data_IF_502476984949
#
_entry.id   IF_502476984949
#
_cell.length_a   1.000
_cell.length_b   1.000
_cell.length_c   1.000
_cell.angle_alpha   90.00
_cell.angle_beta   90.00
_cell.angle_gamma   90.00
#
_symmetry.space_group_name_H-M   'P 1'
#
loop_
_entity.id
_entity.type
_entity.pdbx_description
1 polymer ?
#
# COMPACT_ATOMS: atom_id res chain seq x y z
N UNK A 1 -91.38 -23.77 19.23
CA UNK A 1 -91.19 -25.02 18.81
C UNK A 1 -91.12 -25.68 19.74
N UNK A 2 -92.21 -26.58 20.45
CA UNK A 2 -92.61 -27.40 21.47
C UNK A 2 -92.44 -28.79 20.75
N UNK A 3 -91.21 -29.30 20.98
CA UNK A 3 -90.97 -30.69 20.60
C UNK A 3 -92.00 -31.89 21.38
N UNK A 4 -93.05 -32.45 20.63
CA UNK A 4 -94.16 -33.47 20.88
C UNK A 4 -93.44 -34.31 21.96
N UNK A 5 -94.14 -34.63 23.28
CA UNK A 5 -93.84 -35.65 24.24
C UNK A 5 -94.54 -36.42 23.38
N UNK A 6 -93.99 -37.65 22.49
CA UNK A 6 -94.35 -38.56 22.16
C UNK A 6 -94.32 -39.37 23.13
N UNK A 7 -95.69 -40.31 23.90
CA UNK A 7 -96.25 -41.30 24.80
C UNK A 7 -95.11 -42.41 25.15
N UNK A 8 -94.55 -43.28 25.67
CA UNK A 8 -94.10 -44.40 25.75
C UNK A 8 -94.87 -45.80 25.81
N UNK A 9 -94.98 -45.63 24.05
CA UNK A 9 -95.94 -47.39 24.03
C UNK A 9 -95.08 -48.29 24.61
N UNK A 10 -95.87 -48.84 25.17
CA UNK A 10 -95.63 -50.30 25.97
C UNK A 10 -95.28 -51.47 25.23
N UNK A 11 -94.07 -52.18 25.68
CA UNK A 11 -93.69 -53.37 25.40
C UNK A 11 -94.37 -53.86 24.37
N UNK A 12 -93.13 -54.34 23.17
CA UNK A 12 -92.80 -55.72 22.54
C UNK A 12 -92.53 -56.66 23.64
N UNK A 13 -92.79 -57.58 23.90
CA UNK A 13 -91.88 -58.56 24.93
C UNK A 13 -90.80 -58.88 24.21
N UNK A 14 -89.58 -58.29 25.05
CA UNK A 14 -88.37 -58.86 24.90
C UNK A 14 -88.56 -60.40 25.42
N UNK A 15 -88.22 -61.52 24.14
CA UNK A 15 -88.32 -62.61 24.57
C UNK A 15 -86.83 -63.11 25.05
N UNK A 16 -86.21 -63.74 26.33
CA UNK A 16 -85.03 -63.91 26.27
C UNK A 16 -84.78 -65.08 25.90
N UNK A 17 -83.19 -65.55 25.77
CA UNK A 17 -82.64 -66.77 25.04
C UNK A 17 -83.04 -67.82 26.45
N UNK A 18 -83.41 -68.84 25.41
CA UNK A 18 -83.50 -70.28 26.84
C UNK A 18 -81.82 -70.82 26.26
N UNK A 19 -81.36 -71.17 27.37
CA UNK A 19 -80.45 -72.24 27.92
C UNK A 19 -80.69 -73.63 28.22
N UNK A 20 -80.07 -74.43 28.69
CA UNK A 20 -80.00 -75.74 28.73
C UNK A 20 -80.75 -75.34 30.64
N UNK A 21 -82.20 -75.83 30.51
CA UNK A 21 -83.36 -75.34 31.54
C UNK A 21 -83.13 -74.03 31.88
N UNK A 22 -83.84 -73.34 31.27
CA UNK A 22 -84.33 -72.26 31.61
C UNK A 22 -83.57 -71.05 30.99
N UNK A 23 -84.37 -69.63 31.15
CA UNK A 23 -83.98 -68.36 30.71
C UNK A 23 -82.49 -68.04 30.56
N UNK A 24 -81.41 -67.36 29.93
CA UNK A 24 -80.24 -67.05 30.07
C UNK A 24 -80.14 -66.01 31.40
N UNK A 25 -79.66 -66.34 32.50
CA UNK A 25 -79.56 -65.19 33.81
C UNK A 25 -78.99 -63.83 33.67
N UNK A 26 -78.08 -63.98 33.11
CA UNK A 26 -77.04 -62.87 31.92
C UNK A 26 -77.71 -61.96 31.81
N UNK A 27 -78.63 -62.54 30.35
CA UNK A 27 -79.49 -61.44 29.77
C UNK A 27 -81.16 -61.18 30.76
N UNK A 28 -80.96 -61.70 31.90
CA UNK A 28 -82.04 -61.47 32.75
C UNK A 28 -81.75 -60.32 33.62
N UNK A 29 -80.96 -60.44 34.22
CA UNK A 29 -80.25 -59.53 35.07
C UNK A 29 -79.90 -58.58 34.34
N UNK A 30 -79.63 -58.34 33.41
CA UNK A 30 -79.09 -57.45 32.27
C UNK A 30 -80.24 -56.28 32.35
N UNK A 31 -81.65 -57.23 31.81
CA UNK A 31 -82.72 -56.72 31.64
C UNK A 31 -83.40 -56.43 32.75
N UNK A 32 -82.95 -56.84 34.01
CA UNK A 32 -84.16 -56.09 35.28
C UNK A 32 -83.53 -55.15 35.68
N UNK A 33 -81.82 -54.86 35.84
CA UNK A 33 -81.18 -53.71 35.82
C UNK A 33 -81.06 -52.41 34.82
N UNK A 34 -81.46 -53.00 33.72
CA UNK A 34 -82.23 -52.09 32.76
C UNK A 34 -83.43 -51.47 33.34
N UNK A 35 -84.36 -52.22 33.40
CA UNK A 35 -85.97 -52.10 33.96
C UNK A 35 -85.81 -51.64 35.52
N UNK A 36 -84.89 -51.38 36.10
CA UNK A 36 -84.72 -51.21 37.58
C UNK A 36 -84.52 -49.62 37.36
N UNK A 37 -83.46 -49.50 36.11
CA UNK A 37 -83.04 -48.20 36.30
C UNK A 37 -83.60 -46.86 35.18
N UNK A 38 -84.73 -48.06 34.28
CA UNK A 38 -85.87 -46.71 33.50
C UNK A 38 -86.96 -46.52 34.68
N UNK A 39 -87.06 -47.38 35.47
CA UNK A 39 -88.05 -47.18 36.80
C UNK A 39 -87.70 -46.22 37.85
N UNK A 40 -86.79 -45.89 38.12
CA UNK A 40 -85.82 -45.07 38.58
C UNK A 40 -85.78 -43.65 38.36
N UNK A 41 -85.70 -43.85 36.50
CA UNK A 41 -85.83 -42.61 35.88
C UNK A 41 -86.95 -42.35 35.89
N UNK A 42 -87.81 -42.88 35.20
CA UNK A 42 -89.10 -42.31 35.73
C UNK A 42 -89.87 -41.77 36.51
N UNK A 43 -88.99 -42.44 37.69
CA UNK A 43 -89.62 -42.04 39.06
C UNK A 43 -89.23 -40.81 39.59
N UNK A 44 -88.25 -40.35 39.11
CA UNK A 44 -87.08 -39.02 39.39
C UNK A 44 -88.38 -38.19 38.60
N UNK A 45 -88.33 -38.31 37.00
CA UNK A 45 -89.10 -37.60 35.89
C UNK A 45 -90.92 -37.17 36.61
N UNK A 46 -91.08 -38.22 37.25
CA UNK A 46 -92.42 -38.08 37.96
C UNK A 46 -93.01 -36.75 38.69
N UNK A 47 -91.66 -36.73 39.74
CA UNK A 47 -91.48 -36.34 40.99
C UNK A 47 -91.06 -34.84 40.86
N UNK A 48 -90.20 -34.77 39.65
CA UNK A 48 -89.73 -33.27 38.99
C UNK A 48 -91.16 -33.02 38.15
N UNK A 49 -92.10 -33.67 37.73
CA UNK A 49 -93.48 -32.99 36.70
C UNK A 49 -93.89 -32.09 37.80
N UNK A 50 -94.25 -33.55 38.96
CA UNK A 50 -95.14 -33.20 39.86
C UNK A 50 -94.64 -32.15 40.90
N UNK A 51 -93.71 -31.38 41.32
CA UNK A 51 -93.16 -30.81 41.85
C UNK A 51 -93.54 -28.96 40.79
N UNK A 52 -93.05 -29.94 39.21
CA UNK A 52 -93.28 -28.82 38.46
C UNK A 52 -95.03 -28.34 38.57
N UNK A 53 -95.64 -29.43 38.59
CA UNK A 53 -97.17 -28.80 38.75
C UNK A 53 -97.93 -27.85 40.13
N UNK A 54 -96.54 -28.98 41.23
CA UNK A 54 -97.18 -27.85 42.28
C UNK A 54 -96.67 -26.31 42.13
N UNK A 55 -95.94 -25.87 41.43
CA UNK A 55 -95.26 -25.00 41.58
C UNK A 55 -95.96 -23.65 40.68
N UNK A 56 -96.19 -24.41 38.97
CA UNK A 56 -97.32 -23.91 38.47
C UNK A 56 -98.87 -23.81 38.96
N UNK A 57 -99.50 -24.64 39.99
CA UNK A 57 -100.46 -24.11 40.56
C UNK A 57 -100.20 -23.28 41.44
N UNK A 58 -99.09 -23.28 42.29
CA UNK A 58 -99.10 -21.95 43.01
C UNK A 58 -98.80 -20.62 42.55
N UNK A 59 -98.38 -20.64 40.93
CA UNK A 59 -98.21 -19.29 40.15
C UNK A 59 -99.17 -19.23 39.48
N UNK A 60 -100.10 -20.04 39.17
CA UNK A 60 -101.26 -19.89 38.74
C UNK A 60 -102.32 -19.18 39.71
N UNK A 61 -102.61 -19.51 40.93
CA UNK A 61 -103.48 -19.28 42.39
C UNK A 61 -103.08 -18.21 42.56
N UNK A 62 -101.38 -17.31 42.76
CA UNK A 62 -101.08 -15.97 42.76
C UNK A 62 -101.89 -15.29 41.49
N UNK A 63 -101.62 -15.80 40.35
CA UNK A 63 -101.66 -14.77 39.32
C UNK A 63 -103.15 -14.82 39.37
N UNK A 64 -104.24 -15.38 39.44
CA UNK A 64 -105.63 -15.41 39.55
C UNK A 64 -105.89 -14.25 40.63
N UNK A 65 -105.16 -14.35 42.08
CA UNK A 65 -105.57 -13.56 43.01
C UNK A 65 -105.22 -12.04 42.67
N UNK A 66 -104.36 -11.63 42.21
CA UNK A 66 -103.35 -10.52 41.85
C UNK A 66 -104.60 -9.66 40.37
N UNK A 67 -105.33 -10.70 39.72
CA UNK A 67 -105.95 -10.43 38.80
C UNK A 67 -107.06 -9.56 38.88
N UNK A 68 -107.76 -10.73 40.19
CA UNK A 68 -108.93 -10.63 40.85
C UNK A 68 -108.81 -8.95 41.39
N UNK A 69 -107.74 -8.88 42.79
CA UNK A 69 -107.16 -7.48 42.95
C UNK A 69 -107.14 -6.20 41.78
N UNK A 70 -106.69 -6.77 40.80
CA UNK A 70 -106.12 -5.16 39.86
C UNK A 70 -107.61 -5.05 39.01
N UNK A 71 -108.23 -5.47 39.02
CA UNK A 71 -109.74 -6.10 38.45
C UNK A 71 -110.65 -4.83 39.47
N UNK A 72 -110.64 -5.43 41.00
CA UNK A 72 -111.22 -4.52 41.41
C UNK A 72 -110.63 -3.12 42.00
N UNK A 73 -109.27 -2.95 41.92
CA UNK A 73 -108.75 -1.72 41.48
C UNK A 73 -109.14 -0.58 40.41
N UNK A 74 -109.41 -1.04 39.47
CA UNK A 74 -109.48 -0.91 38.31
C UNK A 74 -111.22 -0.10 37.84
N UNK A 75 -112.10 -1.20 38.57
CA UNK A 75 -113.62 -1.01 39.04
C UNK A 75 -114.00 0.00 39.97
N UNK A 76 -112.89 0.38 41.05
CA UNK A 76 -113.52 1.19 42.04
C UNK A 76 -112.34 2.97 40.89
N UNK A 77 -111.61 2.76 40.41
CA UNK A 77 -110.74 3.94 39.74
C UNK A 77 -111.76 4.11 38.58
N UNK A 78 -113.10 3.48 37.87
CA UNK A 78 -113.87 3.57 37.25
C UNK A 78 -115.09 4.26 37.40
N UNK A 79 -115.26 3.81 38.51
CA UNK A 79 -116.86 4.27 39.02
C UNK A 79 -116.45 6.02 39.64
N UNK A 80 -115.48 6.09 40.86
CA UNK A 80 -114.91 7.29 41.16
C UNK A 80 -113.70 7.40 40.92
N UNK A 81 -113.63 8.38 39.96
CA UNK A 81 -111.82 8.84 38.73
C UNK A 81 -111.68 9.82 39.62
N UNK A 82 -112.22 10.80 40.71
CA UNK A 82 -111.64 11.72 41.70
C UNK A 82 -111.46 11.33 42.67
N UNK A 83 -111.70 10.45 42.82
CA UNK A 83 -111.88 10.04 44.49
C UNK A 83 -110.35 9.60 44.25
N UNK A 84 -110.11 9.57 46.18
CA UNK A 84 -108.64 9.54 46.61
C UNK A 84 -108.10 8.20 46.22
N UNK A 85 -108.63 6.82 46.05
CA UNK A 85 -108.16 5.37 45.92
C UNK A 85 -107.65 5.63 44.87
N UNK A 86 -108.48 6.01 43.61
CA UNK A 86 -108.08 6.18 42.00
C UNK A 86 -107.08 6.93 41.39
N UNK A 87 -106.48 8.36 42.64
CA UNK A 87 -105.50 9.13 42.38
C UNK A 87 -103.89 8.28 42.78
N UNK A 88 -104.80 7.47 44.30
CA UNK A 88 -103.25 7.10 44.79
C UNK A 88 -102.90 5.71 43.67
N UNK A 89 -103.91 4.71 42.85
CA UNK A 89 -103.61 4.00 41.75
C UNK A 89 -102.72 5.20 40.32
N UNK A 90 -103.21 6.26 40.00
CA UNK A 90 -102.76 7.06 39.33
C UNK A 90 -101.12 7.66 39.52
N UNK A 91 -100.78 7.99 40.74
CA UNK A 91 -99.98 8.30 40.90
C UNK A 91 -99.02 6.58 41.08
N UNK A 92 -99.79 5.55 41.42
CA UNK A 92 -98.65 4.69 41.21
C UNK A 92 -98.10 4.33 40.20
N UNK A 93 -98.89 4.38 39.21
CA UNK A 93 -99.16 3.92 37.47
C UNK A 93 -97.99 4.94 37.37
N UNK A 94 -98.12 6.36 37.49
CA UNK A 94 -97.05 7.37 37.12
C UNK A 94 -95.70 7.58 37.52
N UNK A 95 -95.68 6.94 38.74
CA UNK A 95 -93.95 6.14 38.87
C UNK A 95 -93.78 5.10 39.02
N UNK A 96 -94.10 4.35 38.72
CA UNK A 96 -93.66 2.98 37.49
C UNK A 96 -93.69 3.21 36.28
N UNK A 97 -94.49 3.92 35.18
CA UNK A 97 -93.77 4.28 34.16
C UNK A 97 -92.59 5.48 34.26
N UNK A 98 -92.25 6.32 35.37
CA UNK A 98 -91.05 7.29 35.71
C UNK A 98 -90.16 6.17 35.95
N UNK A 99 -89.98 5.18 36.45
CA UNK A 99 -89.19 3.93 36.57
C UNK A 99 -88.78 3.29 35.53
N UNK A 100 -90.09 3.05 34.74
CA UNK A 100 -89.46 2.49 33.58
C UNK A 100 -88.63 3.57 32.70
N UNK A 101 -88.75 4.57 32.64
CA UNK A 101 -88.45 5.86 31.58
C UNK A 101 -87.12 6.32 32.22
N UNK A 102 -86.67 6.39 33.54
CA UNK A 102 -85.27 6.18 34.00
C UNK A 102 -84.61 5.24 34.14
N UNK A 103 -85.07 3.77 33.81
CA UNK A 103 -83.94 2.31 33.45
C UNK A 103 -83.72 2.58 31.81
N UNK A 104 -84.79 3.33 31.27
CA UNK A 104 -84.47 3.02 29.33
C UNK A 104 -83.43 4.32 29.48
N UNK A 105 -83.69 5.37 29.68
CA UNK A 105 -82.67 6.71 30.55
C UNK A 105 -80.89 6.10 30.37
N UNK A 106 -81.33 4.98 31.60
CA UNK A 106 -80.42 4.75 31.83
C UNK A 106 -79.31 3.82 31.01
N UNK A 107 -80.09 2.88 30.33
CA UNK A 107 -79.61 1.78 29.03
C UNK A 107 -79.09 3.08 28.11
N UNK A 108 -79.59 3.74 27.87
CA UNK A 108 -79.20 4.36 26.72
C UNK A 108 -77.70 5.06 26.68
N UNK A 109 -77.86 5.71 27.99
CA UNK A 109 -76.92 6.40 28.46
C UNK A 109 -75.80 5.35 28.51
N UNK A 110 -75.85 4.28 28.60
CA UNK A 110 -74.70 3.25 28.61
C UNK A 110 -74.23 2.82 27.81
N UNK A 111 -75.55 2.77 26.51
CA UNK A 111 -74.93 2.41 25.43
C UNK A 111 -74.37 3.03 24.38
N UNK A 112 -74.89 4.56 24.68
CA UNK A 112 -74.22 5.69 24.19
C UNK A 112 -72.45 6.08 24.68
N UNK A 113 -72.56 5.46 26.17
CA UNK A 113 -70.89 5.34 26.75
C UNK A 113 -70.05 4.15 25.95
N UNK A 114 -71.00 3.29 26.07
CA UNK A 114 -70.24 2.26 25.39
C UNK A 114 -69.59 2.07 23.80
N UNK A 115 -70.72 3.27 22.69
CA UNK A 115 -70.19 3.26 21.55
C UNK A 115 -69.28 4.19 21.31
N UNK A 116 -69.37 5.49 22.16
CA UNK A 116 -68.21 6.37 22.17
C UNK A 116 -67.04 5.80 23.07
N UNK A 117 -66.70 4.91 23.94
CA UNK A 117 -65.60 4.41 24.17
C UNK A 117 -65.04 3.08 23.29
N UNK A 118 -66.12 2.65 22.43
CA UNK A 118 -65.28 1.66 21.65
C UNK A 118 -64.74 2.48 20.02
N UNK A 119 -65.81 3.65 19.84
CA UNK A 119 -65.17 4.25 18.49
C UNK A 119 -63.88 5.00 18.85
N UNK A 120 -63.28 5.75 20.10
CA UNK A 120 -62.61 6.37 20.74
C UNK A 120 -61.11 4.81 20.57
N UNK A 121 -61.45 3.84 21.17
CA UNK A 121 -60.49 2.85 21.02
C UNK A 121 -59.77 2.86 20.02
N UNK A 122 -60.97 2.03 19.04
CA UNK A 122 -60.93 2.29 17.47
C UNK A 122 -60.11 3.09 16.63
N UNK A 123 -60.50 4.43 16.93
CA UNK A 123 -59.62 5.24 16.55
C UNK A 123 -58.04 5.33 16.84
N UNK A 124 -57.96 5.37 18.21
CA UNK A 124 -56.84 5.16 18.66
C UNK A 124 -55.96 4.07 18.02
N UNK A 125 -56.81 2.78 17.92
CA UNK A 125 -55.94 1.68 17.61
C UNK A 125 -55.45 2.03 15.82
N UNK A 126 -56.59 2.59 15.40
CA UNK A 126 -56.32 3.05 13.90
C UNK A 126 -54.88 3.80 13.98
N UNK A 127 -55.09 4.60 15.15
CA UNK A 127 -53.71 5.94 14.87
C UNK A 127 -52.74 5.14 15.35
N UNK A 128 -52.35 3.98 16.17
CA UNK A 128 -51.36 3.36 16.46
C UNK A 128 -50.79 2.71 15.21
N UNK A 129 -51.86 2.03 14.36
CA UNK A 129 -51.25 1.32 13.35
C UNK A 129 -51.07 2.05 12.39
N UNK A 130 -51.19 2.94 11.47
CA UNK A 130 -51.13 4.48 10.74
C UNK A 130 -49.30 4.55 11.16
N UNK A 131 -49.10 4.86 12.44
CA UNK A 131 -47.80 5.74 13.40
C UNK A 131 -46.76 4.20 13.11
N UNK A 132 -47.38 3.09 13.46
CA UNK A 132 -46.32 2.04 13.56
C UNK A 132 -46.11 1.77 11.87
N UNK A 133 -47.19 1.92 10.76
CA UNK A 133 -46.23 1.77 9.81
C UNK A 133 -46.01 2.54 9.17
N UNK A 134 -45.97 3.87 9.51
CA UNK A 134 -45.31 4.79 8.98
C UNK A 134 -43.60 4.91 9.38
N UNK A 135 -43.63 5.01 10.75
CA UNK A 135 -41.82 4.26 11.48
C UNK A 135 -41.68 3.05 10.58
N UNK A 136 -42.36 1.99 9.75
CA UNK A 136 -41.78 0.97 9.11
C UNK A 136 -40.91 1.05 8.23
N UNK A 137 -41.88 2.23 7.33
CA UNK A 137 -41.60 2.54 6.26
C UNK A 137 -40.59 3.18 6.01
N UNK A 138 -40.53 4.99 7.44
CA UNK A 138 -39.00 5.51 7.49
C UNK A 138 -37.79 4.21 7.48
N UNK A 139 -38.12 3.76 8.74
CA UNK A 139 -37.12 2.33 9.01
C UNK A 139 -36.30 1.88 7.95
N UNK A 140 -37.17 1.51 6.78
CA UNK A 140 -36.65 0.89 5.70
C UNK A 140 -35.73 1.36 4.73
N UNK A 141 -36.63 3.01 4.65
CA UNK A 141 -36.23 4.15 3.74
C UNK A 141 -34.62 4.17 3.84
N UNK A 142 -34.48 4.65 5.28
CA UNK A 142 -33.29 4.89 6.19
C UNK A 142 -32.08 4.19 5.76
N UNK A 143 -32.65 2.50 6.17
CA UNK A 143 -31.88 1.79 5.85
C UNK A 143 -31.86 1.69 4.49
N UNK A 144 -32.59 2.00 3.38
CA UNK A 144 -31.67 1.46 2.19
C UNK A 144 -31.12 2.72 1.51
N UNK A 145 -31.23 4.36 2.03
CA UNK A 145 -30.35 4.90 1.92
C UNK A 145 -29.05 5.17 2.33
N UNK A 146 -28.72 4.36 3.41
CA UNK A 146 -27.75 3.89 4.14
C UNK A 146 -27.09 3.06 3.26
N UNK A 147 -27.60 1.91 2.92
CA UNK A 147 -26.71 0.96 2.20
C UNK A 147 -26.48 1.67 1.04
N UNK A 148 -27.27 2.14 0.31
CA UNK A 148 -27.14 3.58 -1.04
C UNK A 148 -25.82 3.81 -0.67
N UNK A 149 -25.46 5.14 0.53
CA UNK A 149 -24.46 5.51 0.89
C UNK A 149 -23.04 4.99 0.98
N UNK A 150 -23.24 4.03 1.64
CA UNK A 150 -22.33 2.96 2.02
C UNK A 150 -21.73 2.10 0.46
N UNK A 151 -22.39 2.01 -0.20
CA UNK A 151 -21.84 1.50 -2.01
C UNK A 151 -21.31 2.60 -2.48
N UNK A 152 -21.97 4.26 -2.39
CA UNK A 152 -21.05 5.01 -3.36
C UNK A 152 -20.17 5.56 -2.78
N UNK A 153 -19.86 5.11 -1.09
CA UNK A 153 -18.01 5.70 -0.72
C UNK A 153 -17.44 4.39 -0.85
N UNK A 154 -17.88 3.33 -1.16
CA UNK A 154 -16.96 1.93 -1.09
C UNK A 154 -16.61 2.23 -2.66
N UNK A 155 -17.37 2.58 -3.57
CA UNK A 155 -17.10 2.78 -4.96
C UNK A 155 -16.37 3.85 -5.22
N UNK A 156 -16.60 4.92 -4.56
CA UNK A 156 -15.48 6.38 -4.43
C UNK A 156 -14.27 6.03 -3.96
N UNK A 157 -14.13 4.92 -2.82
CA UNK A 157 -12.29 4.99 -2.28
C UNK A 157 -11.69 3.52 -3.61
N UNK A 158 -12.50 2.71 -4.02
CA UNK A 158 -12.23 2.06 -4.85
C UNK A 158 -11.19 2.93 -6.06
N UNK A 159 -12.42 3.87 -6.35
CA UNK A 159 -12.27 4.48 -7.90
C UNK A 159 -10.68 5.75 -7.78
N UNK A 160 -10.69 5.83 -6.20
CA UNK A 160 -9.61 7.18 -5.55
C UNK A 160 -8.32 5.88 -5.76
N UNK A 161 -8.59 4.91 -4.68
CA UNK A 161 -7.48 3.73 -4.63
C UNK A 161 -6.81 3.33 -6.38
N UNK A 162 -7.84 2.88 -7.17
CA UNK A 162 -7.29 2.76 -8.48
C UNK A 162 -6.46 4.19 -8.87
N UNK A 163 -7.13 4.94 -8.86
CA UNK A 163 -6.83 6.47 -9.66
C UNK A 163 -5.37 6.71 -9.41
N UNK A 164 -5.18 6.75 -7.88
CA UNK A 164 -3.94 6.82 -7.20
C UNK A 164 -2.90 5.84 -7.59
N UNK A 165 -3.05 4.83 -7.60
CA UNK A 165 -2.23 3.49 -8.04
C UNK A 165 -1.69 3.70 -9.56
N UNK A 166 -2.55 4.15 -10.54
CA UNK A 166 -2.14 4.58 -11.88
C UNK A 166 -1.13 5.56 -11.93
N UNK A 167 -1.61 6.70 -11.21
CA UNK A 167 -0.88 8.00 -11.19
C UNK A 167 0.63 7.85 -10.57
N UNK A 168 0.75 6.15 -9.21
CA UNK A 168 1.85 5.96 -8.96
C UNK A 168 2.62 5.50 -10.16
N UNK A 169 2.07 4.61 -10.70
CA UNK A 169 2.55 3.55 -11.92
C UNK A 169 2.84 4.49 -12.95
N UNK A 170 2.33 5.34 -13.25
CA UNK A 170 2.97 6.20 -14.37
C UNK A 170 4.05 7.48 -13.48
N UNK A 171 3.94 7.57 -12.80
CA UNK A 171 5.14 8.41 -12.12
C UNK A 171 6.53 7.73 -12.05
N UNK A 172 6.33 6.51 -11.59
CA UNK A 172 7.36 5.28 -11.63
C UNK A 172 8.39 5.12 -13.01
N UNK A 173 7.19 4.78 -14.02
CA UNK A 173 7.74 4.62 -15.33
C UNK A 173 8.27 6.17 -15.79
N UNK A 174 7.82 7.23 -15.43
CA UNK A 174 8.64 8.40 -16.09
C UNK A 174 9.78 8.80 -15.35
N UNK A 175 10.00 8.55 -14.36
CA UNK A 175 10.98 8.54 -13.74
C UNK A 175 12.42 7.54 -14.15
N UNK A 176 11.47 6.33 -14.42
CA UNK A 176 12.76 4.80 -14.56
C UNK A 176 13.39 5.30 -16.31
N UNK A 177 12.10 6.24 -17.03
CA UNK A 177 12.34 6.47 -18.42
C UNK A 177 13.33 7.68 -18.23
N UNK A 178 13.38 8.31 -17.59
CA UNK A 178 13.93 9.71 -17.37
C UNK A 178 15.68 9.54 -17.02
N UNK A 179 15.87 8.59 -15.78
CA UNK A 179 17.13 7.40 -15.49
C UNK A 179 17.57 7.27 -16.96
N UNK A 180 16.66 5.90 -17.20
CA UNK A 180 17.86 5.69 -18.64
C UNK A 180 17.89 6.51 -19.89
N UNK A 181 17.41 7.49 -19.99
CA UNK A 181 17.81 8.06 -21.04
C UNK A 181 18.90 9.81 -20.51
N UNK A 182 19.15 9.83 -19.23
CA UNK A 182 20.24 10.48 -18.43
C UNK A 182 21.28 9.43 -18.47
N UNK A 183 21.57 8.52 -18.40
CA UNK A 183 22.15 7.09 -18.00
C UNK A 183 23.06 7.15 -19.66
N UNK A 184 22.04 6.91 -21.14
CA UNK A 184 22.42 7.33 -21.87
C UNK A 184 23.42 8.21 -22.51
N UNK A 185 22.90 9.50 -22.34
CA UNK A 185 23.66 10.61 -21.80
C UNK A 185 24.26 10.60 -21.36
N UNK A 186 25.04 10.53 -20.38
CA UNK A 186 25.98 10.19 -19.73
C UNK A 186 27.25 9.55 -20.28
N UNK A 187 26.37 8.32 -20.67
CA UNK A 187 27.40 7.12 -21.55
C UNK A 187 28.13 7.68 -22.81
N UNK A 188 27.47 8.40 -23.75
CA UNK A 188 27.54 8.96 -24.65
C UNK A 188 28.73 10.18 -24.59
N UNK A 189 28.39 10.95 -23.40
CA UNK A 189 29.02 11.72 -22.99
C UNK A 189 30.54 11.50 -22.51
N UNK A 190 30.71 10.59 -21.88
CA UNK A 190 32.17 9.72 -21.65
C UNK A 190 32.54 9.15 -22.54
N UNK A 191 31.90 8.52 -24.02
CA UNK A 191 32.24 7.66 -24.81
C UNK A 191 32.97 9.10 -25.66
N UNK A 192 32.20 10.07 -26.12
CA UNK A 192 33.07 11.68 -26.34
C UNK A 192 34.07 11.96 -26.14
N UNK A 193 34.10 12.46 -24.99
CA UNK A 193 34.95 12.70 -23.86
C UNK A 193 36.68 11.75 -23.75
N UNK A 194 36.05 10.40 -24.14
CA UNK A 194 37.21 9.21 -24.43
C UNK A 194 38.13 9.15 -25.70
N UNK A 195 37.38 9.50 -26.52
CA UNK A 195 37.50 9.45 -27.84
C UNK A 195 38.17 10.83 -28.04
N UNK A 196 37.79 12.03 -27.32
CA UNK A 196 38.79 13.50 -27.59
C UNK A 196 40.35 13.43 -27.14
N UNK A 197 39.82 12.25 -26.11
CA UNK A 197 41.27 12.36 -25.37
C UNK A 197 42.39 11.02 -25.48
N UNK A 198 42.04 10.37 -26.40
CA UNK A 198 42.88 8.97 -26.78
C UNK A 198 43.47 9.77 -28.27
N UNK A 199 42.65 10.59 -28.65
CA UNK A 199 42.83 11.82 -30.47
C UNK A 199 44.09 12.80 -29.92
N UNK A 200 44.02 13.65 -28.60
CA UNK A 200 45.08 14.93 -28.15
C UNK A 200 46.24 13.54 -27.91
N UNK A 201 46.14 12.46 -27.21
CA UNK A 201 47.16 11.64 -26.57
C UNK A 201 47.82 11.43 -27.66
N UNK A 202 47.17 10.81 -29.12
CA UNK A 202 47.73 10.38 -30.55
C UNK A 202 48.39 11.61 -30.61
N UNK A 203 47.68 12.28 -31.03
CA UNK A 203 48.07 13.38 -31.31
C UNK A 203 49.52 14.37 -30.61
N UNK A 204 49.76 14.21 -29.43
CA UNK A 204 50.61 14.56 -28.79
C UNK A 204 51.87 14.12 -28.85
N UNK A 205 51.88 12.39 -28.86
CA UNK A 205 52.94 11.15 -28.90
C UNK A 205 53.39 11.62 -30.61
N UNK A 206 52.45 11.29 -31.60
CA UNK A 206 52.88 11.78 -32.77
C UNK A 206 54.05 13.57 -32.89
N UNK A 207 53.66 14.47 -32.06
CA UNK A 207 54.32 15.28 -32.36
C UNK A 207 55.65 15.50 -31.51
N UNK A 208 55.43 14.62 -30.23
CA UNK A 208 56.83 14.47 -28.75
C UNK A 208 57.18 13.65 -30.08
N UNK A 209 57.45 12.71 -30.56
CA UNK A 209 58.11 11.61 -31.59
C UNK A 209 58.65 12.62 -32.67
N UNK A 210 57.97 13.29 -33.57
CA UNK A 210 58.53 14.52 -34.44
C UNK A 210 59.94 15.20 -34.00
N UNK A 211 59.39 15.79 -32.96
CA UNK A 211 60.42 16.33 -32.20
C UNK A 211 61.61 15.53 -31.96
N UNK A 212 61.39 14.79 -31.29
CA UNK A 212 62.44 13.51 -30.73
C UNK A 212 63.18 13.47 -32.18
N UNK A 213 62.69 13.58 -33.49
CA UNK A 213 63.33 12.78 -34.51
C UNK A 213 64.01 13.64 -35.25
N UNK A 214 63.23 15.10 -34.99
CA UNK A 214 64.11 16.15 -35.01
C UNK A 214 65.29 16.63 -34.47
N UNK A 215 65.51 16.80 -33.40
CA UNK A 215 66.24 16.78 -32.50
C UNK A 215 67.61 15.91 -32.69
N UNK A 216 67.16 14.51 -32.97
CA UNK A 216 68.13 13.67 -32.88
C UNK A 216 68.84 13.74 -34.57
N UNK A 217 68.24 14.06 -35.58
CA UNK A 217 68.69 14.86 -36.71
C UNK A 217 69.69 16.16 -36.65
N UNK A 218 68.95 16.94 -35.88
CA UNK A 218 69.50 18.29 -35.30
C UNK A 218 71.37 17.73 -34.99
N UNK A 219 71.18 16.81 -33.87
CA UNK A 219 72.12 16.16 -33.08
C UNK A 219 73.16 15.53 -33.70
N UNK A 220 72.85 14.85 -34.82
CA UNK A 220 73.82 14.13 -35.09
C UNK A 220 74.51 15.50 -36.97
N UNK A 221 73.44 15.95 -37.36
CA UNK A 221 74.51 17.23 -38.07
C UNK A 221 75.51 17.65 -37.76
N UNK A 222 74.90 18.21 -36.04
CA UNK A 222 75.73 19.17 -35.83
C UNK A 222 77.06 17.78 -34.70
N UNK A 223 77.16 16.86 -34.61
CA UNK A 223 78.14 15.95 -34.39
C UNK A 223 79.04 16.05 -35.48
N UNK A 224 78.46 16.02 -36.60
CA UNK A 224 78.70 15.52 -38.24
C UNK A 224 79.87 16.67 -38.44
N UNK A 225 79.10 17.72 -38.01
CA UNK A 225 79.82 19.53 -38.79
C UNK A 225 81.01 19.56 -37.78
N UNK A 226 80.80 19.32 -36.20
CA UNK A 226 81.97 19.40 -35.47
C UNK A 226 83.00 18.53 -35.48
N UNK A 227 82.94 17.35 -36.38
CA UNK A 227 83.54 15.95 -36.55
C UNK A 227 84.41 16.70 -37.68
N UNK A 228 83.38 17.40 -38.79
CA UNK A 228 84.62 17.35 -40.04
C UNK A 228 85.32 19.20 -39.15
N UNK A 229 84.67 19.43 -38.52
CA UNK A 229 85.77 20.44 -38.30
C UNK A 229 86.86 20.46 -37.18
N UNK A 230 86.58 19.22 -36.43
CA UNK A 230 87.76 19.05 -35.57
C UNK A 230 88.47 18.36 -36.58
N UNK A 231 87.97 17.06 -37.74
CA UNK A 231 89.19 16.78 -38.66
C UNK A 231 89.90 17.92 -39.38
N UNK A 232 89.15 18.68 -39.80
CA UNK A 232 89.89 19.84 -40.62
C UNK A 232 90.90 20.48 -40.20
N UNK A 233 90.61 20.92 -38.61
CA UNK A 233 91.10 21.49 -37.87
C UNK A 233 92.60 20.26 -37.20
N UNK A 234 92.20 19.18 -36.93
CA UNK A 234 93.56 18.11 -36.98
C UNK A 234 94.57 17.72 -38.02
N UNK A 235 93.71 17.85 -39.67
CA UNK A 235 95.10 18.19 -40.86
C UNK A 235 95.28 19.62 -40.71
N UNK A 236 94.89 21.17 -40.53
CA UNK A 236 95.72 21.70 -40.39
C UNK A 236 96.58 21.89 -39.42
N UNK A 237 96.65 21.65 -38.39
CA UNK A 237 97.73 21.49 -37.20
C UNK A 237 98.99 19.80 -37.25
N UNK A 238 98.41 18.88 -38.46
CA UNK A 238 99.18 18.19 -39.14
C UNK A 238 100.08 18.79 -40.04
N UNK A 239 99.52 19.34 -40.67
CA UNK A 239 100.35 20.48 -42.16
C UNK A 239 100.82 21.50 -41.15
N UNK A 240 100.77 22.24 -40.70
CA UNK A 240 101.73 23.19 -39.80
C UNK A 240 102.20 22.66 -39.49
N UNK A 241 102.42 21.25 -38.43
CA UNK A 241 103.85 20.75 -38.01
C UNK A 241 104.66 20.48 -38.73
N UNK A 242 104.28 19.66 -40.21
CA UNK A 242 105.34 19.41 -41.33
C UNK A 242 105.54 19.97 -41.81
N UNK A 243 104.94 21.69 -42.25
CA UNK A 243 105.50 22.84 -42.28
C UNK A 243 107.04 23.11 -41.67
N UNK A 244 106.76 23.17 -40.38
CA UNK A 244 107.26 23.41 -39.07
C UNK A 244 108.52 22.46 -39.33
N UNK A 245 108.22 21.04 -39.43
CA UNK A 245 109.23 20.03 -39.36
C UNK A 245 110.16 20.39 -40.62
N UNK A 246 110.02 20.59 -41.92
CA UNK A 246 110.23 20.92 -43.04
C UNK A 246 110.84 22.15 -42.93
N UNK A 247 110.85 23.22 -42.21
CA UNK A 247 111.62 24.72 -42.20
C UNK A 247 112.49 24.54 -41.69
N UNK A 248 112.65 23.60 -40.14
CA UNK A 248 113.16 23.12 -39.31
C UNK A 248 114.32 22.06 -40.31
N UNK A 249 114.19 21.03 -40.82
CA UNK A 249 114.75 20.03 -41.59
C UNK A 249 115.56 21.14 -42.63
N UNK A 250 114.91 22.31 -43.59
CA UNK A 250 115.77 23.29 -44.79
C UNK A 250 116.82 23.97 -43.38
N UNK A 251 116.24 24.70 -42.56
CA UNK A 251 117.45 25.35 -41.73
C UNK A 251 118.71 24.55 -41.11
N UNK A 252 118.49 22.97 -41.15
CA UNK A 252 119.16 21.98 -40.57
C UNK A 252 120.17 21.61 -41.55
N UNK A 253 119.76 22.17 -43.16
CA UNK A 253 120.55 21.50 -44.23
C UNK A 253 121.46 22.81 -44.43
N UNK A 254 120.85 24.01 -44.24
CA UNK A 254 121.56 24.97 -44.54
C UNK A 254 122.55 25.17 -43.35
N UNK A 255 122.02 25.05 -41.92
CA UNK A 255 123.11 24.74 -41.17
C UNK A 255 124.49 23.59 -41.53
N UNK A 256 124.31 22.58 -42.18
CA UNK A 256 124.97 21.50 -42.66
C UNK A 256 125.85 22.64 -43.59
N UNK A 257 125.26 22.87 -44.32
CA UNK A 257 125.97 23.41 -45.70
C UNK A 257 126.69 24.54 -45.30
N UNK A 258 126.36 25.82 -44.39
CA UNK A 258 127.16 26.22 -44.01
C UNK A 258 128.49 25.76 -43.22
N UNK A 259 128.11 24.38 -42.31
CA UNK A 259 129.15 23.75 -41.91
C UNK A 259 129.98 23.34 -43.10
N UNK A 260 129.86 22.63 -44.02
CA UNK A 260 130.75 22.36 -44.70
C UNK A 260 131.56 23.56 -45.68
N UNK A 261 130.46 24.64 -46.07
CA UNK A 261 131.86 26.31 -46.19
C UNK A 261 132.56 26.22 -45.52
N UNK A 262 132.46 26.05 -43.95
CA UNK A 262 133.16 26.70 -42.85
C UNK A 262 134.93 25.41 -42.97
N UNK A 263 134.22 24.26 -43.33
CA UNK A 263 135.39 22.97 -43.04
C UNK A 263 136.27 23.56 -44.63
N UNK A 264 135.23 23.99 -45.08
CA UNK A 264 136.80 24.16 -46.45
C UNK A 264 137.25 25.26 -46.90
N UNK A 265 136.99 26.58 -46.31
CA UNK A 265 137.45 27.45 -45.62
C UNK A 265 139.01 27.32 -44.48
N UNK A 266 138.01 26.48 -43.91
CA UNK A 266 139.27 25.52 -42.68
C UNK A 266 139.95 24.53 -43.29
N UNK A 267 139.75 23.87 -44.26
CA UNK A 267 140.75 23.23 -44.90
C UNK A 267 141.69 24.23 -46.48
N UNK A 268 141.19 24.93 -46.88
CA UNK A 268 141.76 26.14 -47.74
C UNK A 268 142.61 26.70 -46.57
N UNK A 269 142.65 27.27 -45.78
CA UNK A 269 143.44 27.76 -44.83
C UNK A 269 144.49 27.22 -43.91
N UNK A 270 144.25 25.85 -44.32
CA UNK A 270 145.13 24.61 -43.29
C UNK A 270 146.20 24.27 -44.70
N UNK A 271 145.76 24.14 -45.91
CA UNK A 271 146.50 24.32 -47.18
C UNK A 271 147.93 25.47 -46.87
N UNK A 272 146.96 26.48 -47.16
CA UNK A 272 148.14 27.91 -46.93
C UNK A 272 148.51 28.17 -46.21
N UNK A 273 148.53 27.35 -44.65
CA UNK A 273 149.29 27.68 -43.50
C UNK A 273 150.58 26.46 -43.85
N UNK A 274 150.30 25.38 -44.43
CA UNK A 274 151.57 24.71 -44.84
C UNK A 274 152.75 24.90 -46.02
N UNK A 275 151.57 25.44 -46.92
CA UNK A 275 152.67 25.86 -48.36
C UNK A 275 153.43 27.05 -47.15
N UNK A 276 153.22 27.89 -46.18
CA UNK A 276 154.23 28.88 -45.62
C UNK A 276 155.12 28.18 -44.73
N UNK A 277 155.00 27.29 -44.49
CA UNK A 277 155.86 26.41 -43.22
C UNK A 277 157.14 25.75 -44.08
N UNK A 278 156.48 25.24 -45.68
CA UNK A 278 158.03 24.54 -45.94
C UNK A 278 159.06 25.48 -46.20
N UNK A 279 158.69 27.16 -46.32
CA UNK A 279 159.73 28.08 -47.08
C UNK A 279 160.74 28.72 -45.94
N UNK A 280 160.95 28.32 -44.79
CA UNK A 280 161.77 28.70 -43.94
C UNK A 280 161.99 27.40 -42.80
N UNK A 281 163.27 27.28 -43.25
CA UNK A 281 163.44 25.86 -42.26
C UNK A 281 164.30 26.79 -41.01
N UNK A 282 164.74 25.79 -39.59
CA UNK A 282 164.10 25.31 -38.63
C UNK A 282 164.80 25.61 -37.19
N UNK A 283 164.08 26.05 -35.98
CA UNK A 283 164.36 26.31 -34.64
C UNK A 283 163.54 25.57 -33.75
N UNK A 284 163.72 24.95 -32.48
CA UNK A 284 163.46 24.13 -31.83
C UNK A 284 162.31 23.86 -30.63
N UNK A 285 161.58 22.70 -30.37
CA UNK A 285 161.42 22.70 -28.55
C UNK A 285 159.61 23.43 -28.45
N UNK A 286 158.95 23.08 -28.59
CA UNK A 286 158.27 21.27 -28.04
C UNK A 286 158.31 21.14 -26.21
N UNK A 287 157.35 21.37 -25.10
CA UNK A 287 156.65 21.33 -24.07
C UNK A 287 155.72 21.49 -23.78
N UNK A 288 154.22 21.89 -23.64
CA UNK A 288 153.94 20.61 -23.21
C UNK A 288 153.26 21.25 -21.51
N UNK A 289 152.08 21.12 -21.37
CA UNK A 289 151.55 20.63 -19.90
C UNK A 289 150.41 22.13 -20.14
N UNK A 290 148.95 21.57 -19.44
CA UNK A 290 148.00 20.79 -18.88
C UNK A 290 147.00 21.18 -17.95
N UNK A 291 145.66 20.57 -18.02
CA UNK A 291 144.79 20.59 -16.72
C UNK A 291 143.83 22.23 -16.75
N UNK A 292 142.67 22.16 -16.50
CA UNK A 292 141.80 22.04 -15.21
C UNK A 292 140.30 22.22 -15.29
N UNK A 293 139.57 21.45 -14.62
CA UNK A 293 137.88 22.04 -14.51
C UNK A 293 138.00 22.79 -13.56
N UNK A 294 136.88 23.41 -13.08
CA UNK A 294 136.09 23.16 -12.48
C UNK A 294 134.33 23.10 -12.06
N UNK A 295 133.51 21.99 -12.31
CA UNK A 295 132.66 22.34 -11.31
C UNK A 295 132.00 23.48 -10.61
N UNK A 296 130.81 23.49 -10.15
CA UNK A 296 130.05 22.70 -9.62
C UNK A 296 128.50 23.63 -9.29
N UNK A 297 127.48 23.04 -9.25
CA UNK A 297 125.78 22.99 -8.41
C UNK A 297 125.23 24.79 -8.71
N UNK A 298 124.23 24.82 -8.45
CA UNK A 298 122.89 24.00 -7.85
C UNK A 298 121.65 24.39 -7.74
N UNK A 299 120.96 23.09 -7.84
CA UNK A 299 119.46 23.59 -7.05
C UNK A 299 118.41 24.60 -7.75
N UNK A 300 117.29 24.44 -7.90
CA UNK A 300 116.20 24.95 -7.09
C UNK A 300 114.60 23.69 -8.21
N UNK A 301 114.05 23.34 -7.16
CA UNK A 301 113.01 22.50 -7.70
C UNK A 301 111.39 22.88 -7.09
N UNK A 302 110.19 22.97 -8.22
CA UNK A 302 109.00 22.67 -7.50
C UNK A 302 108.25 23.32 -6.83
N UNK A 303 106.79 23.78 -7.13
CA UNK A 303 105.34 22.69 -6.70
C UNK A 303 104.74 23.38 -7.66
N UNK A 304 103.38 22.77 -8.31
CA UNK A 304 102.57 22.73 -8.31
C UNK A 304 101.28 23.92 -8.34
N UNK A 305 100.41 23.43 -9.08
CA UNK A 305 99.59 23.33 -8.54
C UNK A 305 98.08 22.04 -9.38
N UNK A 306 96.94 21.47 -9.18
CA UNK A 306 95.99 21.08 -9.78
C UNK A 306 95.35 21.46 -10.99
#
# INVERSE_FOLDING_TARGET
MAEAGASPNPTKPSQFTTVFRGYDQVQVDEYVKKVAAELKQLTRSRDDVSASVTDLTKALSYAQQELADAKAALTRMVEDPSGPAAMSERVKTMMQLAEEEIADLRKKAEDEAAATRSAADSYADKTREKARADAEQLGKEAEQRRNQLDKEAEERRAAAEKASAEKIAAAEKASAEKVAANEKTSAETIAANEKTSAEKIAAAEKKSSEEIAAAKAEAERVANELRSTAKQQADQMIAEAERKLAEANAKRTEALALRGKVAERLAASHTALQEAIERLGPSPEAEAEEQAAPAAGDKKPAKQPA
#
